data_IF_944626220806
#
_entry.id   IF_944626220806
#
_cell.length_a   1.000
_cell.length_b   1.000
_cell.length_c   1.000
_cell.angle_alpha   90.00
_cell.angle_beta   90.00
_cell.angle_gamma   90.00
#
_symmetry.space_group_name_H-M   'P 1'
#
loop_
_entity.id
_entity.type
_entity.pdbx_description
1 polymer ?
#
# COMPACT_ATOMS: atom_id res chain seq x y z
N UNK A 1 19.93 86.11 45.78
CA UNK A 1 19.45 84.49 45.94
C UNK A 1 18.55 84.16 44.98
N UNK A 2 17.50 84.38 44.93
CA UNK A 2 16.70 83.93 43.61
C UNK A 2 17.55 83.60 42.17
N UNK A 3 18.43 84.41 41.85
CA UNK A 3 18.91 84.39 40.53
C UNK A 3 20.20 83.13 40.43
N UNK A 4 20.70 82.90 41.50
CA UNK A 4 21.44 81.69 41.40
C UNK A 4 20.86 80.16 41.21
N UNK A 5 19.97 79.92 42.16
CA UNK A 5 18.85 79.26 42.62
C UNK A 5 18.54 78.98 40.90
N UNK A 6 18.23 79.54 39.88
CA UNK A 6 17.33 78.89 38.84
C UNK A 6 18.51 79.09 37.97
N UNK A 7 19.65 79.22 38.00
CA UNK A 7 20.95 79.19 37.06
C UNK A 7 21.69 77.07 37.31
N UNK A 8 21.46 77.15 38.57
CA UNK A 8 21.24 75.43 39.30
C UNK A 8 20.54 74.70 38.55
N UNK A 9 19.07 74.69 39.01
CA UNK A 9 18.06 74.41 38.17
C UNK A 9 17.92 74.34 36.70
N UNK A 10 18.69 75.12 36.04
CA UNK A 10 18.85 74.87 33.92
C UNK A 10 20.20 74.49 34.19
N UNK A 11 20.90 74.41 34.36
CA UNK A 11 21.80 73.38 34.65
C UNK A 11 21.68 71.97 35.10
N UNK A 12 21.10 71.87 36.02
CA UNK A 12 20.23 69.94 36.73
C UNK A 12 19.56 69.42 35.54
N UNK A 13 18.96 70.24 34.54
CA UNK A 13 17.94 69.85 34.07
C UNK A 13 18.70 69.56 32.52
N UNK A 14 20.01 70.25 31.97
CA UNK A 14 20.66 69.72 31.13
C UNK A 14 21.45 68.45 30.92
N UNK A 15 21.70 68.11 32.18
CA UNK A 15 22.35 66.87 32.40
C UNK A 15 21.86 65.39 32.77
N UNK A 16 20.50 66.24 33.07
CA UNK A 16 18.77 65.28 32.97
C UNK A 16 18.69 64.69 31.83
N UNK A 17 18.85 65.55 30.96
CA UNK A 17 18.61 65.37 29.22
C UNK A 17 19.05 64.79 28.52
N UNK A 18 20.97 65.00 28.89
CA UNK A 18 21.76 63.92 28.48
C UNK A 18 22.25 62.86 28.75
N UNK A 19 21.96 62.82 30.16
CA UNK A 19 21.66 61.08 30.55
C UNK A 19 21.05 60.01 30.16
N UNK A 20 19.65 60.68 29.62
CA UNK A 20 18.38 60.09 28.69
C UNK A 20 18.76 59.59 27.27
N UNK A 21 19.50 60.66 26.85
CA UNK A 21 19.28 60.74 25.43
C UNK A 21 21.02 59.33 25.12
N UNK A 22 21.89 59.24 26.09
CA UNK A 22 22.71 58.20 26.04
C UNK A 22 22.44 56.99 26.64
N UNK A 23 21.41 57.18 26.91
CA UNK A 23 21.06 55.14 27.85
C UNK A 23 20.05 54.68 26.83
N UNK A 24 19.23 55.84 25.75
CA UNK A 24 18.32 55.27 24.84
C UNK A 24 18.94 55.00 23.39
N UNK A 25 20.22 54.94 23.66
CA UNK A 25 21.13 54.26 22.66
C UNK A 25 22.10 53.16 22.96
N UNK A 26 21.94 53.06 24.00
CA UNK A 26 22.78 51.81 23.99
C UNK A 26 22.13 50.29 24.53
N UNK A 27 20.75 50.08 24.56
CA UNK A 27 19.78 49.04 24.99
C UNK A 27 19.03 48.45 23.75
N UNK A 28 19.43 48.86 22.35
CA UNK A 28 19.52 47.76 21.28
C UNK A 28 20.26 46.61 21.01
N UNK A 29 20.67 46.33 22.17
CA UNK A 29 21.02 44.54 21.89
C UNK A 29 20.76 43.90 22.50
N UNK A 30 20.26 43.95 23.29
CA UNK A 30 18.78 42.48 23.11
C UNK A 30 18.49 42.37 22.18
N UNK A 31 19.25 41.19 21.39
CA UNK A 31 19.03 40.37 20.33
C UNK A 31 17.63 39.40 21.15
N UNK A 32 16.01 40.10 19.94
CA UNK A 32 15.76 39.86 20.33
C UNK A 32 16.06 38.25 19.67
N UNK A 33 16.31 37.07 20.16
CA UNK A 33 16.21 35.88 19.83
C UNK A 33 14.90 35.78 18.71
N UNK A 34 14.31 35.92 17.77
CA UNK A 34 13.41 35.97 17.37
C UNK A 34 13.78 34.44 16.79
N UNK A 35 13.00 33.01 17.54
CA UNK A 35 13.10 32.22 16.87
C UNK A 35 12.73 32.14 15.72
N UNK A 36 13.58 31.57 14.66
CA UNK A 36 12.70 31.68 12.90
C UNK A 36 12.23 31.24 13.10
N UNK A 37 11.14 31.66 12.82
CA UNK A 37 9.26 30.89 12.26
C UNK A 37 9.65 29.56 11.53
N UNK A 38 9.52 28.77 11.52
CA UNK A 38 10.10 27.36 10.39
C UNK A 38 9.25 28.18 8.90
N UNK A 39 9.65 28.28 8.03
CA UNK A 39 9.44 28.97 6.39
C UNK A 39 7.93 28.57 6.27
N UNK A 40 7.40 29.35 5.62
CA UNK A 40 5.91 29.15 5.66
C UNK A 40 5.94 27.99 4.82
N UNK A 41 6.87 27.83 3.68
CA UNK A 41 6.64 26.29 3.14
C UNK A 41 6.71 24.93 4.35
N UNK A 42 7.77 24.76 5.05
CA UNK A 42 7.61 23.96 6.27
C UNK A 42 6.51 24.01 6.97
N UNK A 43 6.19 24.92 7.07
CA UNK A 43 4.35 25.31 7.81
C UNK A 43 3.43 24.71 7.16
N UNK A 44 3.19 24.43 5.97
CA UNK A 44 2.27 24.50 5.11
C UNK A 44 2.64 22.76 4.97
N UNK A 45 3.90 22.47 4.41
CA UNK A 45 4.40 20.87 4.64
C UNK A 45 3.42 20.16 6.09
N UNK A 46 4.28 21.11 7.48
CA UNK A 46 3.50 20.46 8.46
C UNK A 46 2.17 20.49 8.87
N UNK A 47 1.26 21.72 8.53
CA UNK A 47 -0.26 21.31 8.35
C UNK A 47 -0.83 20.02 7.28
N UNK A 48 -0.39 20.35 6.19
CA UNK A 48 -0.84 19.33 5.29
C UNK A 48 -0.53 18.00 5.74
N UNK A 49 0.77 17.50 6.34
CA UNK A 49 0.92 16.56 7.36
C UNK A 49 0.09 15.95 8.21
N UNK A 50 -0.36 16.94 8.99
CA UNK A 50 -1.42 17.00 10.05
C UNK A 50 -3.17 16.78 9.40
N UNK A 51 -3.35 17.04 8.63
CA UNK A 51 -4.55 17.02 7.63
C UNK A 51 -4.92 15.82 7.04
N UNK A 52 -3.72 15.06 6.41
CA UNK A 52 -4.08 13.78 5.73
C UNK A 52 -4.16 12.64 6.80
N UNK A 53 -5.31 11.77 6.69
CA UNK A 53 -5.85 10.79 7.55
C UNK A 53 -4.80 9.64 7.79
N UNK A 54 -3.99 9.94 9.24
CA UNK A 54 -2.95 8.83 10.10
C UNK A 54 -3.39 7.40 9.32
N UNK A 55 -2.99 7.09 8.96
CA UNK A 55 -2.98 5.73 8.24
C UNK A 55 -2.54 4.71 9.60
N UNK A 56 -3.51 3.91 10.26
CA UNK A 56 -2.98 3.04 11.38
C UNK A 56 -1.77 2.22 11.20
N UNK A 57 -1.23 2.07 12.73
CA UNK A 57 -0.06 1.19 12.86
C UNK A 57 -0.56 0.17 12.97
N UNK A 58 -1.23 -0.24 12.96
CA UNK A 58 -1.80 -1.71 12.71
C UNK A 58 -3.12 -2.40 12.34
N UNK A 59 -3.37 -2.65 11.56
CA UNK A 59 -4.92 -3.21 11.33
C UNK A 59 -5.51 -4.69 10.71
N UNK A 60 -6.53 -5.36 11.54
CA UNK A 60 -6.59 -6.48 10.95
C UNK A 60 -8.05 -6.18 10.72
N UNK A 61 -8.76 -7.07 9.09
CA UNK A 61 -9.62 -6.78 8.32
C UNK A 61 -10.52 -7.72 9.02
N UNK A 62 -11.77 -8.13 9.16
CA UNK A 62 -13.04 -8.89 9.01
C UNK A 62 -13.23 -9.27 7.88
N UNK A 63 -12.20 -9.76 6.73
CA UNK A 63 -12.36 -10.31 5.34
C UNK A 63 -13.37 -11.76 5.46
N UNK A 64 -13.70 -11.95 4.97
CA UNK A 64 -14.57 -13.67 4.86
C UNK A 64 -13.65 -14.63 4.13
N UNK A 65 -13.25 -15.46 4.79
CA UNK A 65 -12.77 -16.73 4.36
C UNK A 65 -13.40 -17.47 3.23
N UNK A 66 -12.79 -17.84 2.07
CA UNK A 66 -13.38 -18.65 1.37
C UNK A 66 -12.10 -19.45 1.54
N UNK A 67 -12.32 -21.04 1.27
CA UNK A 67 -11.39 -22.11 1.06
C UNK A 67 -11.11 -22.89 -0.35
N UNK A 68 -10.09 -22.94 -1.07
CA UNK A 68 -10.47 -23.36 -2.74
C UNK A 68 -10.50 -24.90 -2.50
N UNK A 69 -10.27 -25.13 -1.47
CA UNK A 69 -10.47 -26.72 -0.93
C UNK A 69 -11.89 -27.14 -0.72
N UNK A 70 -12.82 -26.42 -0.47
CA UNK A 70 -14.54 -26.75 -0.09
C UNK A 70 -14.83 -27.04 -1.35
N UNK A 71 -16.18 -28.36 -1.53
CA UNK A 71 -16.86 -28.73 -2.89
C UNK A 71 -17.54 -27.40 -3.20
N UNK A 72 -17.57 -26.72 -4.73
CA UNK A 72 -16.90 -27.39 -5.65
C UNK A 72 -15.65 -27.57 -5.81
N UNK A 73 -14.39 -28.31 -5.75
CA UNK A 73 -13.09 -27.89 -5.46
C UNK A 73 -12.31 -27.06 -6.58
N UNK A 74 -11.29 -26.30 -6.39
CA UNK A 74 -10.27 -25.59 -7.32
C UNK A 74 -9.19 -26.40 -7.06
N UNK A 75 -8.47 -27.02 -7.54
CA UNK A 75 -6.78 -27.35 -6.75
C UNK A 75 -5.89 -26.14 -7.54
N UNK A 76 -6.24 -25.11 -8.29
CA UNK A 76 -5.61 -24.27 -8.62
C UNK A 76 -6.26 -22.74 -8.91
N UNK A 77 -6.76 -22.67 -7.58
CA UNK A 77 -8.01 -21.58 -7.52
C UNK A 77 -7.86 -20.35 -6.86
N UNK A 78 -5.93 -20.34 -6.24
CA UNK A 78 -5.78 -19.42 -5.41
C UNK A 78 -6.79 -18.18 -5.77
N UNK A 79 -6.45 -17.50 -6.86
CA UNK A 79 -6.07 -16.17 -7.46
C UNK A 79 -8.26 -15.67 -7.54
N UNK A 80 -8.46 -16.75 -8.19
CA UNK A 80 -10.64 -16.70 -8.49
C UNK A 80 -11.01 -16.70 -6.88
N UNK A 81 -10.41 -17.59 -5.60
CA UNK A 81 -11.06 -17.62 -4.54
C UNK A 81 -10.51 -15.64 -3.56
N UNK A 82 -9.19 -15.99 -3.82
CA UNK A 82 -8.43 -14.77 -3.44
C UNK A 82 -9.65 -13.25 -3.67
N UNK A 83 -10.01 -13.54 -4.85
CA UNK A 83 -10.26 -12.73 -5.53
C UNK A 83 -11.72 -12.44 -5.16
N UNK A 84 -12.61 -13.50 -4.70
CA UNK A 84 -13.71 -13.79 -4.11
C UNK A 84 -14.36 -13.14 -2.78
N UNK A 85 -12.95 -13.69 -2.09
CA UNK A 85 -12.54 -12.90 -0.57
C UNK A 85 -13.08 -11.52 -0.66
N UNK A 86 -12.16 -10.83 -1.63
CA UNK A 86 -12.62 -9.26 -1.77
C UNK A 86 -13.89 -8.89 -2.09
N UNK A 87 -13.85 -9.26 -2.73
CA UNK A 87 -15.78 -9.15 -3.92
C UNK A 87 -16.54 -9.17 -2.67
N UNK A 88 -15.96 -10.49 -1.94
CA UNK A 88 -17.39 -10.25 -1.09
C UNK A 88 -17.29 -9.38 0.08
N UNK A 89 -16.14 -8.90 0.66
CA UNK A 89 -15.96 -8.06 1.92
C UNK A 89 -16.49 -6.33 1.24
N UNK A 90 -16.20 -6.32 -0.18
CA UNK A 90 -17.31 -5.53 -0.44
C UNK A 90 -18.86 -5.53 -0.97
N UNK A 91 -18.93 -6.58 -0.43
CA UNK A 91 -20.77 -6.79 -0.65
C UNK A 91 -21.42 -7.41 -1.96
N UNK A 92 -20.39 -7.49 -2.61
CA UNK A 92 -20.32 -8.41 -4.18
C UNK A 92 -20.30 -10.04 -3.96
N UNK A 93 -21.64 -10.36 -3.67
CA UNK A 93 -21.87 -11.82 -3.50
C UNK A 93 -21.20 -12.45 -4.78
N UNK A 94 -20.70 -13.47 -4.90
CA UNK A 94 -19.90 -14.24 -5.69
C UNK A 94 -19.19 -15.75 -5.19
N UNK A 95 -19.52 -16.59 -5.84
CA UNK A 95 -19.01 -17.80 -5.36
C UNK A 95 -17.45 -18.20 -6.29
N UNK A 96 -16.61 -18.72 -5.50
CA UNK A 96 -15.14 -19.22 -6.12
C UNK A 96 -14.97 -19.73 -7.61
N UNK A 97 -16.25 -20.39 -7.38
CA UNK A 97 -16.48 -21.25 -8.99
C UNK A 97 -17.23 -20.47 -9.77
N UNK A 98 -18.17 -19.40 -9.57
CA UNK A 98 -19.01 -18.25 -10.42
C UNK A 98 -17.24 -17.54 -11.24
N UNK A 99 -16.40 -17.40 -10.18
CA UNK A 99 -14.97 -16.33 -11.35
C UNK A 99 -14.38 -17.78 -12.04
N UNK A 100 -14.12 -18.75 -11.67
CA UNK A 100 -13.63 -19.49 -12.15
C UNK A 100 -14.10 -19.76 -13.40
N UNK A 101 -15.41 -19.83 -13.62
CA UNK A 101 -15.83 -19.78 -14.75
C UNK A 101 -15.95 -18.76 -16.04
N UNK A 102 -15.83 -17.83 -15.11
CA UNK A 102 -15.90 -16.15 -15.94
C UNK A 102 -14.19 -15.20 -16.10
N UNK A 103 -13.24 -16.24 -15.56
CA UNK A 103 -12.29 -15.91 -15.92
C UNK A 103 -11.65 -16.13 -17.38
N UNK A 104 -10.76 -15.37 -18.11
CA UNK A 104 -10.29 -15.68 -19.20
C UNK A 104 -9.02 -16.64 -18.80
N UNK A 105 -9.13 -17.92 -19.45
CA UNK A 105 -8.62 -18.77 -19.78
C UNK A 105 -7.61 -19.11 -21.08
N UNK A 106 -5.85 -19.55 -20.76
CA UNK A 106 -5.56 -20.47 -21.81
C UNK A 106 -4.90 -21.83 -21.37
N UNK A 107 -4.52 -22.31 -23.08
CA UNK A 107 -3.96 -23.64 -22.41
C UNK A 107 -2.65 -23.39 -21.66
N UNK A 108 -2.34 -24.72 -21.56
CA UNK A 108 -1.11 -25.16 -20.60
C UNK A 108 -0.56 -25.07 -21.61
N UNK A 109 -0.58 -25.81 -22.95
CA UNK A 109 0.10 -25.95 -24.13
C UNK A 109 -0.20 -25.62 -25.77
N UNK A 110 0.20 -25.13 -26.12
CA UNK A 110 -0.54 -24.49 -27.53
C UNK A 110 -0.03 -25.98 -28.40
N UNK A 111 -0.43 -25.98 -29.62
CA UNK A 111 -0.38 -26.80 -30.56
C UNK A 111 1.06 -26.76 -31.42
N UNK A 112 1.84 -25.74 -31.11
CA UNK A 112 3.24 -25.02 -31.63
C UNK A 112 4.00 -25.30 -30.28
N UNK A 113 3.89 -26.17 -29.24
CA UNK A 113 5.00 -25.92 -29.00
C UNK A 113 5.13 -25.16 -27.59
N UNK A 114 4.54 -23.86 -28.02
CA UNK A 114 4.15 -23.00 -27.10
C UNK A 114 3.50 -23.03 -25.43
N UNK A 115 3.53 -22.21 -24.47
CA UNK A 115 3.23 -22.81 -23.35
C UNK A 115 2.09 -21.21 -23.47
N UNK A 116 1.38 -21.35 -22.52
CA UNK A 116 0.15 -20.71 -21.61
C UNK A 116 0.83 -19.26 -21.18
N UNK A 117 0.36 -18.09 -21.42
CA UNK A 117 0.67 -17.16 -20.06
C UNK A 117 0.24 -16.41 -19.41
N UNK A 118 0.48 -16.75 -17.92
CA UNK A 118 -0.42 -15.88 -17.04
C UNK A 118 -0.87 -14.42 -17.23
N UNK A 119 -0.35 -13.64 -17.99
CA UNK A 119 -0.66 -12.27 -18.23
C UNK A 119 -1.60 -12.36 -19.08
N UNK A 120 -2.48 -13.50 -19.75
CA UNK A 120 -3.08 -13.40 -20.86
C UNK A 120 -4.49 -14.18 -20.41
N UNK A 121 -4.48 -15.01 -19.49
CA UNK A 121 -5.63 -15.90 -18.96
C UNK A 121 -4.80 -16.61 -18.16
N UNK A 122 -5.93 -16.90 -17.15
CA UNK A 122 -5.60 -18.19 -16.36
C UNK A 122 -4.67 -19.84 -17.03
N UNK A 123 -3.46 -19.74 -17.00
CA UNK A 123 -3.07 -20.98 -17.46
C UNK A 123 -3.47 -22.56 -17.51
N UNK A 124 -4.07 -23.32 -17.90
CA UNK A 124 -4.28 -24.86 -17.62
C UNK A 124 -5.79 -24.91 -17.49
N UNK A 125 -5.96 -26.13 -16.15
CA UNK A 125 -7.42 -26.05 -15.51
C UNK A 125 -7.33 -26.13 -14.08
N UNK A 126 -8.13 -25.09 -13.65
CA UNK A 126 -8.34 -24.93 -11.89
C UNK A 126 -8.80 -25.95 -11.50
N UNK A 127 -9.69 -27.01 -11.90
CA UNK A 127 -10.24 -27.93 -10.84
C UNK A 127 -9.63 -29.58 -11.03
N UNK A 128 -9.54 -29.98 -12.14
CA UNK A 128 -8.58 -31.15 -12.43
C UNK A 128 -7.30 -31.28 -12.99
N UNK A 129 -6.74 -30.11 -12.99
CA UNK A 129 -5.28 -29.62 -13.53
C UNK A 129 -4.60 -30.70 -14.55
N UNK A 130 -3.72 -30.45 -15.06
CA UNK A 130 -2.60 -29.37 -14.65
C UNK A 130 -2.77 -27.96 -14.65
N UNK A 131 -2.78 -27.31 -14.17
CA UNK A 131 -2.58 -26.01 -14.07
C UNK A 131 -1.28 -25.13 -13.48
N UNK A 132 -1.30 -23.78 -14.19
CA UNK A 132 -0.46 -22.94 -13.25
C UNK A 132 -1.01 -21.44 -12.40
N UNK A 133 -1.59 -20.92 -13.03
CA UNK A 133 -2.45 -19.97 -12.75
C UNK A 133 -2.75 -18.78 -13.73
N UNK A 134 -2.95 -17.13 -12.74
CA UNK A 134 -3.07 -16.01 -13.35
C UNK A 134 -2.81 -15.09 -12.90
N UNK A 135 -2.08 -13.93 -13.70
CA UNK A 135 -1.55 -12.70 -13.59
C UNK A 135 -2.80 -11.69 -13.35
N UNK A 136 -2.35 -10.55 -12.89
CA UNK A 136 -3.23 -9.47 -12.41
C UNK A 136 -4.06 -8.73 -13.23
N UNK A 137 -3.64 -8.84 -14.99
CA UNK A 137 -4.50 -8.41 -15.90
C UNK A 137 -5.59 -8.84 -15.69
N UNK A 138 -5.78 -9.89 -16.40
CA UNK A 138 -7.24 -10.92 -16.33
C UNK A 138 -8.20 -11.34 -14.95
N UNK A 139 -7.45 -11.23 -14.00
CA UNK A 139 -7.82 -11.05 -12.39
C UNK A 139 -8.67 -9.61 -12.59
N UNK A 140 -7.85 -8.48 -13.00
CA UNK A 140 -8.07 -7.29 -12.63
C UNK A 140 -9.50 -6.83 -13.98
N UNK A 141 -9.10 -7.31 -14.84
CA UNK A 141 -10.39 -7.68 -16.06
C UNK A 141 -11.81 -8.40 -15.30
N UNK A 142 -11.57 -9.14 -14.61
CA UNK A 142 -12.58 -9.56 -14.34
C UNK A 142 -13.36 -8.96 -12.82
N UNK A 143 -12.31 -8.30 -12.05
CA UNK A 143 -12.89 -7.61 -11.04
C UNK A 143 -14.12 -6.32 -11.33
N UNK A 144 -13.32 -5.62 -12.35
CA UNK A 144 -13.89 -4.79 -13.19
C UNK A 144 -15.63 -4.90 -13.79
N UNK A 145 -15.67 -6.28 -14.09
CA UNK A 145 -16.95 -6.74 -14.14
C UNK A 145 -17.89 -6.59 -13.06
N UNK A 146 -17.37 -6.98 -12.12
CA UNK A 146 -18.24 -6.60 -10.88
C UNK A 146 -18.19 -5.22 -10.35
N UNK A 147 -17.39 -4.75 -10.21
CA UNK A 147 -17.10 -3.17 -9.56
C UNK A 147 -16.98 -1.88 -10.70
N UNK A 148 -16.76 -2.17 -11.39
CA UNK A 148 -16.36 -1.39 -12.36
C UNK A 148 -15.11 -0.67 -12.53
N UNK A 149 -15.43 0.96 -12.45
CA UNK A 149 -13.76 1.72 -11.95
C UNK A 149 -13.28 1.79 -10.49
N UNK A 150 -14.23 0.69 -9.83
CA UNK A 150 -13.30 0.81 -8.32
C UNK A 150 -12.56 -0.20 -8.45
N UNK A 151 -12.23 -1.20 -9.35
CA UNK A 151 -11.17 -2.19 -9.27
C UNK A 151 -10.19 -1.46 -9.53
N UNK A 152 -8.83 -1.29 -8.75
CA UNK A 152 -7.60 -0.43 -9.31
C UNK A 152 -6.55 -1.71 -8.86
N UNK A 153 -5.69 -1.59 -10.13
CA UNK A 153 -4.77 -2.14 -10.37
C UNK A 153 -3.28 -1.40 -10.30
N UNK A 154 -2.94 -1.83 -8.62
CA UNK A 154 -1.35 -1.17 -7.97
C UNK A 154 -0.22 -1.94 -8.27
N UNK A 155 -0.28 -2.39 -9.62
CA UNK A 155 0.74 -3.56 -10.43
C UNK A 155 2.11 -2.67 -10.19
N UNK A 156 3.05 -2.99 -9.58
CA UNK A 156 4.45 -2.22 -9.64
C UNK A 156 4.49 -1.50 -8.93
N UNK A 157 3.27 -0.64 -8.06
CA UNK A 157 3.38 0.14 -7.03
C UNK A 157 4.34 0.00 -5.92
N UNK A 158 4.60 0.76 -5.12
CA UNK A 158 5.59 0.40 -3.32
C UNK A 158 4.73 -0.47 -2.51
N UNK A 159 5.20 -1.44 -1.67
CA UNK A 159 4.64 -2.03 -0.88
C UNK A 159 3.63 -1.14 0.01
N UNK A 160 4.47 -0.07 0.48
CA UNK A 160 3.57 1.06 1.16
C UNK A 160 2.02 1.47 0.90
N UNK A 161 2.30 1.85 -0.30
CA UNK A 161 0.78 2.17 -1.30
C UNK A 161 -0.38 0.91 -0.99
N UNK A 162 0.24 -0.40 -1.20
CA UNK A 162 -0.55 -1.61 -0.91
C UNK A 162 -0.91 -1.37 0.89
N UNK A 163 -0.02 -1.32 1.55
CA UNK A 163 0.06 -0.45 2.84
C UNK A 163 -1.69 -0.04 3.15
N UNK A 164 -0.96 1.04 2.68
CA UNK A 164 -1.65 2.43 2.85
C UNK A 164 -3.03 1.85 2.19
N UNK A 165 -3.72 1.53 1.25
CA UNK A 165 -4.73 0.87 0.70
C UNK A 165 -5.64 0.01 1.45
N UNK A 166 -4.74 -1.08 2.89
CA UNK A 166 -5.16 -1.96 3.71
C UNK A 166 -5.37 -0.99 4.78
N UNK A 167 -4.85 0.05 5.37
CA UNK A 167 -4.77 0.79 6.84
C UNK A 167 -6.22 1.74 6.21
N UNK A 168 -6.79 2.11 4.95
CA UNK A 168 -7.80 2.77 4.61
C UNK A 168 -9.33 1.74 5.05
N UNK A 169 -8.46 0.51 5.45
CA UNK A 169 -10.02 -0.66 4.88
C UNK A 169 -10.39 -1.14 4.25
N UNK A 170 -9.24 -1.50 2.78
CA UNK A 170 -9.41 -2.36 1.85
C UNK A 170 -8.84 -3.17 1.59
N UNK A 171 -8.96 -4.82 1.41
CA UNK A 171 -8.10 -5.84 1.02
C UNK A 171 -7.68 -5.47 0.31
N UNK A 172 -6.37 -6.09 0.02
CA UNK A 172 -5.90 -6.38 -1.36
C UNK A 172 -5.18 -7.83 -1.77
N UNK A 173 -6.11 -7.92 -2.89
CA UNK A 173 -5.50 -9.50 -3.49
C UNK A 173 -3.81 -9.14 -4.33
N UNK A 174 -3.36 -10.51 -4.03
CA UNK A 174 -1.63 -10.15 -4.81
C UNK A 174 -1.68 -11.94 -4.80
N UNK A 175 -0.34 -11.46 -6.24
CA UNK A 175 0.30 -12.75 -6.19
C UNK A 175 1.30 -12.76 -5.46
N UNK A 176 2.06 -14.18 -4.99
CA UNK A 176 2.88 -14.13 -4.01
C UNK A 176 3.57 -15.74 -4.43
N UNK A 177 4.11 -16.34 -3.59
CA UNK A 177 4.93 -17.20 -3.56
C UNK A 177 4.15 -18.40 -1.99
N UNK A 178 4.14 -19.93 -2.73
CA UNK A 178 2.98 -20.75 -1.49
C UNK A 178 4.11 -21.03 -0.53
N UNK A 179 5.32 -20.65 -0.15
CA UNK A 179 6.24 -20.44 0.74
C UNK A 179 6.30 -18.75 1.64
N UNK A 180 5.61 -17.89 1.18
CA UNK A 180 5.60 -16.99 1.50
C UNK A 180 6.97 -15.98 1.73
N UNK A 181 7.61 -16.42 0.68
CA UNK A 181 9.89 -16.25 0.94
C UNK A 181 9.99 -16.57 -0.62
N UNK A 182 11.07 -15.42 -0.71
CA UNK A 182 11.69 -16.09 -2.19
C UNK A 182 11.85 -16.96 -2.60
N UNK A 183 11.90 -17.68 -4.04
CA UNK A 183 12.02 -19.61 -4.15
C UNK A 183 13.56 -19.20 -5.77
N UNK A 184 13.75 -20.46 -5.47
CA UNK A 184 15.24 -20.24 -6.82
C UNK A 184 14.57 -21.29 -8.38
N UNK A 185 13.04 -21.58 -7.62
CA UNK A 185 12.73 -22.65 -8.78
C UNK A 185 12.03 -21.69 -9.98
N UNK A 186 12.65 -21.00 -10.88
CA UNK A 186 11.86 -20.53 -11.75
C UNK A 186 12.46 -21.24 -12.98
N UNK A 187 11.64 -21.45 -14.20
CA UNK A 187 11.15 -21.93 -15.32
C UNK A 187 10.91 -20.57 -16.31
N UNK A 188 11.46 -20.59 -17.61
CA UNK A 188 11.62 -19.71 -18.71
C UNK A 188 11.12 -20.31 -19.90
N UNK A 189 9.75 -20.05 -20.05
CA UNK A 189 8.54 -20.57 -20.99
C UNK A 189 8.29 -19.41 -22.21
N UNK A 190 8.58 -19.96 -23.37
CA UNK A 190 8.12 -19.22 -24.42
C UNK A 190 6.52 -19.56 -24.79
N UNK A 191 6.07 -18.35 -25.14
CA UNK A 191 4.76 -18.24 -24.72
C UNK A 191 4.50 -17.31 -26.07
N UNK A 192 3.02 -17.47 -26.60
CA UNK A 192 2.83 -16.55 -28.06
C UNK A 192 3.08 -14.63 -27.70
N UNK A 193 3.17 -14.27 -26.89
CA UNK A 193 3.52 -13.13 -26.34
C UNK A 193 5.04 -12.80 -25.78
N UNK A 194 5.97 -13.91 -25.39
CA UNK A 194 7.37 -13.82 -25.77
C UNK A 194 7.45 -14.84 -24.46
N UNK A 195 8.66 -14.80 -23.94
CA UNK A 195 9.16 -15.47 -22.81
C UNK A 195 8.90 -14.77 -21.63
N UNK A 196 8.77 -15.65 -21.06
CA UNK A 196 8.24 -15.22 -19.31
C UNK A 196 8.88 -16.11 -18.63
N UNK A 197 8.81 -15.86 -17.14
CA UNK A 197 9.64 -16.85 -16.04
C UNK A 197 8.81 -16.81 -15.30
N UNK A 198 8.41 -18.20 -15.00
CA UNK A 198 6.89 -18.74 -14.10
C UNK A 198 7.70 -19.78 -12.87
N UNK A 199 7.13 -20.06 -11.65
CA UNK A 199 7.23 -21.05 -11.02
C UNK A 199 6.20 -21.61 -10.43
N UNK A 200 6.35 -23.33 -10.27
CA UNK A 200 4.62 -23.58 -9.71
C UNK A 200 4.83 -23.55 -8.12
N UNK A 201 5.50 -22.63 -7.43
CA UNK A 201 5.44 -22.03 -6.14
C UNK A 201 4.61 -20.87 -6.39
N UNK A 202 3.77 -20.32 -7.44
CA UNK A 202 2.97 -19.34 -7.34
C UNK A 202 1.91 -19.51 -6.94
N UNK A 203 1.46 -18.36 -5.83
CA UNK A 203 0.47 -18.56 -4.84
C UNK A 203 -0.87 -16.99 -5.14
N UNK A 204 -1.91 -17.28 -4.59
CA UNK A 204 -2.65 -15.98 -4.70
C UNK A 204 -3.15 -15.55 -3.33
N UNK A 205 -2.96 -14.52 -2.50
CA UNK A 205 -3.72 -14.25 -1.03
C UNK A 205 -4.10 -13.22 -1.05
N UNK A 206 -5.50 -12.80 -0.08
CA UNK A 206 -5.89 -11.63 0.13
C UNK A 206 -4.89 -11.23 1.24
N UNK A 207 -4.08 -9.93 1.17
CA UNK A 207 -3.97 -9.41 2.55
C UNK A 207 -5.29 -8.56 3.16
N UNK A 208 -5.09 -8.87 4.65
CA UNK A 208 -6.00 -8.81 5.49
C UNK A 208 -5.89 -7.54 6.42
N UNK A 209 -4.41 -7.37 6.66
CA UNK A 209 -3.69 -6.51 7.74
C UNK A 209 -2.34 -6.75 7.89
N UNK A 210 -1.79 -5.76 8.73
CA UNK A 210 -0.32 -5.44 9.13
C UNK A 210 0.03 -5.08 10.76
N UNK A 211 0.91 -5.27 10.64
CA UNK A 211 1.79 -4.50 12.10
C UNK A 211 3.14 -4.26 11.69
N UNK A 212 3.59 -3.57 13.10
CA UNK A 212 5.68 -3.27 12.64
C UNK A 212 6.05 -4.37 12.18
N UNK A 213 5.54 -5.71 11.96
CA UNK A 213 6.45 -6.45 11.60
C UNK A 213 6.39 -7.52 11.28
N UNK A 214 4.62 -7.85 10.67
CA UNK A 214 3.92 -8.80 10.34
C UNK A 214 2.84 -8.24 9.28
N UNK A 215 2.52 -8.98 8.43
CA UNK A 215 1.19 -8.85 7.42
C UNK A 215 0.44 -10.26 7.31
N UNK A 216 -0.90 -9.62 7.83
CA UNK A 216 -1.89 -10.73 8.31
C UNK A 216 -2.43 -10.89 6.56
N UNK A 217 -3.10 -12.70 6.05
CA UNK A 217 -3.86 -12.58 5.11
C UNK A 217 -4.77 -13.54 5.39
N UNK A 218 -5.53 -13.55 4.23
CA UNK A 218 -6.82 -14.98 4.03
C UNK A 218 -5.56 -15.80 2.88
N UNK A 219 -5.46 -17.09 3.79
CA UNK A 219 -4.91 -17.64 2.81
C UNK A 219 -5.79 -18.91 2.26
N UNK A 220 -6.25 -18.80 0.31
CA UNK A 220 -7.54 -19.24 0.48
C UNK A 220 -7.32 -21.11 0.57
N UNK A 221 -6.23 -21.86 1.45
CA UNK A 221 -5.96 -23.14 1.95
C UNK A 221 -6.95 -23.31 3.02
N UNK A 222 -7.42 -22.17 3.17
CA UNK A 222 -8.17 -22.33 4.79
C UNK A 222 -8.08 -21.85 6.03
N UNK A 223 -7.04 -20.14 6.09
CA UNK A 223 -6.60 -20.47 7.06
C UNK A 223 -6.66 -18.51 7.32
N UNK A 224 -7.87 -17.85 7.97
CA UNK A 224 -7.88 -16.81 8.05
C UNK A 224 -6.93 -15.83 8.87
N UNK A 225 -6.54 -14.78 8.18
CA UNK A 225 -5.69 -13.93 9.30
C UNK A 225 -4.41 -14.31 9.59
N UNK A 226 -3.58 -15.34 8.71
CA UNK A 226 -2.41 -15.84 8.87
C UNK A 226 -1.17 -14.60 9.09
N UNK A 227 -0.75 -15.07 9.98
CA UNK A 227 0.69 -14.18 10.63
C UNK A 227 1.55 -14.59 9.42
N UNK A 228 2.59 -13.80 8.67
CA UNK A 228 3.47 -13.94 8.14
C UNK A 228 4.56 -12.51 8.39
N UNK A 229 5.93 -13.02 8.02
CA UNK A 229 7.08 -11.76 8.59
C UNK A 229 7.32 -11.23 7.39
N UNK A 230 7.27 -9.93 7.76
CA UNK A 230 6.70 -8.81 6.26
C UNK A 230 8.15 -8.67 5.88
N UNK A 231 9.19 -8.87 6.15
CA UNK A 231 9.96 -8.61 5.19
C UNK A 231 10.60 -9.69 4.10
N UNK A 232 10.29 -11.13 4.56
CA UNK A 232 10.23 -11.96 3.73
C UNK A 232 8.40 -12.05 2.76
N UNK A 233 8.11 -11.48 3.16
CA UNK A 233 6.23 -11.69 2.59
C UNK A 233 6.78 -10.38 1.50
N UNK A 234 7.51 -8.94 1.67
CA UNK A 234 7.11 -8.41 1.03
C UNK A 234 8.70 -8.26 -0.49
N UNK A 235 9.41 -9.76 0.03
CA UNK A 235 10.54 -9.89 -0.74
C UNK A 235 10.07 -10.95 -2.05
N UNK A 236 8.97 -11.80 -1.23
CA UNK A 236 8.26 -12.47 -2.79
C UNK A 236 7.55 -12.17 -3.52
N UNK A 237 6.67 -11.07 -2.94
CA UNK A 237 5.83 -10.51 -3.51
C UNK A 237 6.69 -9.37 -4.68
N UNK A 238 7.70 -9.03 -4.38
CA UNK A 238 8.71 -8.74 -5.16
C UNK A 238 9.31 -9.62 -6.48
N UNK A 239 9.53 -10.44 -5.97
CA UNK A 239 10.21 -11.31 -6.63
C UNK A 239 9.42 -12.00 -8.00
N UNK A 240 7.58 -12.05 -7.04
CA UNK A 240 6.49 -12.66 -8.22
C UNK A 240 5.44 -11.32 -9.23
N UNK A 241 6.88 -9.94 -9.24
CA UNK A 241 6.73 -8.99 -10.21
C UNK A 241 5.61 -8.01 -9.76
N UNK A 242 5.65 -8.05 -7.92
CA UNK A 242 4.71 -6.25 -6.95
C UNK A 242 3.59 -6.71 -7.55
N UNK A 243 2.76 -7.84 -8.05
CA UNK A 243 1.23 -7.67 -8.64
C UNK A 243 0.54 -7.57 -7.37
N UNK A 244 -0.44 -6.47 -7.54
CA UNK A 244 -1.32 -6.48 -6.42
C UNK A 244 -2.64 -5.58 -7.37
N UNK A 245 -4.17 -6.08 -6.65
CA UNK A 245 -5.63 -5.48 -6.91
C UNK A 245 -6.51 -4.87 -5.69
N UNK A 246 -7.00 -3.70 -6.01
CA UNK A 246 -7.70 -3.13 -4.77
C UNK A 246 -8.78 -2.77 -5.33
N UNK A 247 -10.28 -3.11 -4.41
CA UNK A 247 -11.66 -2.73 -4.81
C UNK A 247 -11.34 -1.08 -3.70
N UNK A 248 -11.71 0.29 -3.86
CA UNK A 248 -11.93 1.64 -3.65
C UNK A 248 -13.52 1.29 -3.53
N UNK A 249 -13.76 2.50 -2.94
CA UNK A 249 -14.85 3.00 -1.96
C UNK A 249 -16.20 3.16 -3.07
#
# INVERSE_FOLDING_TARGET
MKKILIAILVVLLLFISAKTILAVKFDRQEAIQVTEAAPLKKRIVALLAKEAPSIPDSIILDVPLINQMDQPILYNGCEVTSLAMILNYHGVKVTKNELAEKIKTVPLNYTNGKKGNPNAGFVGDMAHGPGLGVYNGPVFELAQKYVGDKAVNLTNHSFDDVLEKVGQGLPVWVIITSSFAPVSVFQTWNTPQGQIKITFSEHSVAITGYDENYIYINNPYGEKNQKLNRASFIKAWEQMGKQAIVIEK
#
